data_IF_727631431082
#
_entry.id   IF_727631431082
#
_cell.length_a   1.000
_cell.length_b   1.000
_cell.length_c   1.000
_cell.angle_alpha   90.00
_cell.angle_beta   90.00
_cell.angle_gamma   90.00
#
_symmetry.space_group_name_H-M   'P 1'
#
loop_
_entity.id
_entity.type
_entity.pdbx_description
1 polymer ?
#
# COMPACT_ATOMS: atom_id res chain seq x y z
N UNK A 1 58.29 -11.09 49.58
CA UNK A 1 57.80 -11.58 50.77
C UNK A 1 57.48 -10.37 51.29
N UNK A 2 55.50 -10.30 51.48
CA UNK A 2 55.42 -9.56 52.67
C UNK A 2 53.86 -8.45 52.06
N UNK A 3 52.93 -9.60 52.00
CA UNK A 3 51.30 -8.48 52.02
C UNK A 3 51.14 -8.24 53.26
N UNK A 4 50.34 -7.10 53.21
CA UNK A 4 49.55 -6.31 54.14
C UNK A 4 48.31 -5.43 54.04
N UNK A 5 47.41 -6.54 53.27
CA UNK A 5 46.23 -5.83 52.95
C UNK A 5 45.65 -4.84 54.66
N UNK A 6 44.65 -3.61 54.36
CA UNK A 6 43.76 -3.51 55.08
C UNK A 6 42.68 -2.12 54.42
N UNK A 7 41.53 -2.74 54.42
CA UNK A 7 40.36 -2.29 54.39
C UNK A 7 39.80 -0.84 54.10
N UNK A 8 39.02 -0.58 53.25
CA UNK A 8 37.72 -0.83 53.40
C UNK A 8 37.19 0.52 54.37
N UNK A 9 37.19 2.31 53.56
CA UNK A 9 36.32 2.97 54.45
C UNK A 9 35.33 3.47 53.15
N UNK A 10 33.66 2.91 53.27
CA UNK A 10 32.58 3.30 52.40
C UNK A 10 32.06 4.96 52.79
N UNK A 11 32.76 5.82 51.76
CA UNK A 11 31.80 7.04 51.85
C UNK A 11 30.67 7.28 51.25
N UNK A 12 29.54 7.08 51.88
CA UNK A 12 28.16 7.66 51.21
C UNK A 12 28.36 9.13 51.65
N UNK A 13 28.36 9.67 50.50
CA UNK A 13 27.58 11.35 50.07
C UNK A 13 26.65 11.65 49.38
N UNK A 14 25.00 10.83 49.76
CA UNK A 14 23.88 10.94 48.79
C UNK A 14 23.70 12.36 49.11
N UNK A 15 23.86 13.59 48.14
CA UNK A 15 23.71 14.72 48.19
C UNK A 15 22.45 14.86 46.65
N UNK A 16 21.00 14.55 47.51
CA UNK A 16 19.93 15.00 46.90
C UNK A 16 19.66 16.28 46.59
N UNK A 17 19.80 16.90 45.89
CA UNK A 17 19.13 17.88 45.81
C UNK A 17 17.34 18.06 45.83
N UNK A 18 16.86 18.82 46.64
CA UNK A 18 15.00 19.50 47.00
C UNK A 18 15.14 20.09 45.98
N UNK A 19 14.59 19.78 44.77
CA UNK A 19 13.07 19.99 43.98
C UNK A 19 12.11 19.92 44.36
N UNK A 20 11.65 21.11 44.80
CA UNK A 20 10.12 20.97 45.38
C UNK A 20 9.08 20.71 44.71
N UNK A 21 8.38 20.12 44.77
CA UNK A 21 7.41 19.57 43.86
C UNK A 21 5.93 20.35 44.11
N UNK A 22 6.15 21.13 42.78
CA UNK A 22 5.30 21.51 42.05
C UNK A 22 3.71 21.17 42.46
N UNK A 23 3.08 21.51 43.06
CA UNK A 23 1.60 21.18 43.13
C UNK A 23 1.27 21.69 42.07
N UNK A 24 0.76 20.81 41.61
CA UNK A 24 -0.39 21.21 40.04
C UNK A 24 -1.50 21.58 40.66
N UNK A 25 -2.92 22.88 40.59
CA UNK A 25 -3.77 22.93 40.16
C UNK A 25 -4.79 21.97 39.81
N UNK A 26 -5.34 21.28 40.45
CA UNK A 26 -6.27 20.44 40.54
C UNK A 26 -7.15 20.95 39.29
N UNK A 27 -7.38 20.78 38.05
CA UNK A 27 -8.23 21.21 37.12
C UNK A 27 -9.51 20.61 37.24
N UNK A 28 -10.23 21.45 38.13
CA UNK A 28 -11.59 21.21 38.09
C UNK A 28 -12.20 21.29 36.86
N UNK A 29 -12.96 19.93 37.06
CA UNK A 29 -13.93 19.10 35.83
C UNK A 29 -15.04 20.10 35.34
N UNK A 30 -14.70 20.69 34.33
CA UNK A 30 -16.15 21.78 33.35
C UNK A 30 -16.35 20.77 32.61
N UNK A 31 -17.41 20.42 33.18
CA UNK A 31 -18.50 19.62 32.22
C UNK A 31 -18.97 20.68 31.52
N UNK A 32 -18.54 20.36 29.96
CA UNK A 32 -19.20 21.21 28.50
C UNK A 32 -20.13 20.44 28.17
N UNK A 33 -21.54 21.46 28.88
CA UNK A 33 -23.17 20.90 28.13
C UNK A 33 -23.22 21.13 26.85
N UNK A 34 -23.20 20.06 25.93
CA UNK A 34 -23.46 20.49 24.69
C UNK A 34 -24.94 20.67 24.52
N UNK A 35 -25.12 21.68 24.36
CA UNK A 35 -26.44 22.92 23.97
C UNK A 35 -26.92 22.47 22.33
N UNK A 36 -27.80 21.59 21.85
CA UNK A 36 -28.35 21.29 20.86
C UNK A 36 -29.40 22.27 20.35
N UNK A 37 -28.68 23.23 19.52
CA UNK A 37 -29.34 24.71 18.87
C UNK A 37 -28.71 24.62 17.43
N UNK A 38 -29.06 24.35 16.37
CA UNK A 38 -28.73 24.39 14.90
C UNK A 38 -28.65 26.39 14.74
N UNK A 39 -27.26 26.08 14.65
CA UNK A 39 -27.41 28.00 14.30
C UNK A 39 -27.62 28.06 12.27
N UNK A 40 -28.66 28.49 11.93
CA UNK A 40 -29.29 28.91 10.76
C UNK A 40 -28.57 29.94 10.34
N UNK A 41 -27.19 30.23 8.91
CA UNK A 41 -26.83 30.39 8.70
C UNK A 41 -26.74 30.81 7.33
N UNK A 42 -27.40 31.53 6.66
CA UNK A 42 -28.07 32.36 5.54
C UNK A 42 -26.33 32.50 4.29
N UNK A 43 -26.66 31.53 3.61
CA UNK A 43 -25.81 31.52 2.16
C UNK A 43 -26.18 32.82 1.02
N UNK A 44 -25.25 33.99 1.38
CA UNK A 44 -24.96 34.74 -0.81
C UNK A 44 -24.49 34.05 -1.19
N UNK A 45 -25.36 34.72 -2.24
CA UNK A 45 -24.80 33.46 -3.68
C UNK A 45 -23.82 34.44 -4.76
N UNK A 46 -22.57 34.17 -4.89
CA UNK A 46 -22.04 34.79 -5.84
C UNK A 46 -21.81 33.52 -6.92
N UNK A 47 -21.71 33.87 -8.22
CA UNK A 47 -21.45 33.03 -9.36
C UNK A 47 -20.26 32.74 -9.72
N UNK A 48 -20.07 31.61 -10.03
CA UNK A 48 -19.13 31.40 -11.28
C UNK A 48 -19.75 29.93 -11.57
N UNK A 49 -19.62 29.96 -12.75
CA UNK A 49 -19.96 28.67 -13.47
C UNK A 49 -19.26 27.78 -13.82
N UNK A 50 -18.92 26.27 -13.53
CA UNK A 50 -18.61 25.19 -14.74
C UNK A 50 -18.51 23.63 -13.93
N UNK A 51 -19.67 23.08 -13.72
CA UNK A 51 -19.74 22.04 -13.60
C UNK A 51 -21.04 20.76 -13.89
N UNK A 52 -20.34 19.99 -15.21
CA UNK A 52 -21.04 19.46 -15.82
C UNK A 52 -22.26 18.58 -15.34
N UNK A 53 -23.28 19.23 -15.73
CA UNK A 53 -25.12 18.55 -15.81
C UNK A 53 -24.69 16.85 -15.51
N UNK A 54 -25.00 16.59 -13.92
CA UNK A 54 -25.40 14.97 -14.02
C UNK A 54 -27.09 14.68 -14.73
N UNK A 55 -26.95 15.07 -16.13
CA UNK A 55 -28.52 14.36 -16.78
C UNK A 55 -29.27 13.54 -15.61
N UNK A 56 -29.68 13.78 -14.57
CA UNK A 56 -30.71 13.11 -13.95
C UNK A 56 -32.00 12.53 -15.20
N UNK A 57 -32.20 11.38 -15.79
CA UNK A 57 -32.61 10.98 -16.49
C UNK A 57 -34.25 10.82 -16.12
N UNK A 58 -34.73 11.16 -16.40
CA UNK A 58 -36.25 11.59 -15.90
C UNK A 58 -36.80 9.90 -16.70
N UNK A 59 -36.98 8.63 -16.18
CA UNK A 59 -37.86 7.66 -16.95
C UNK A 59 -39.31 8.31 -16.80
N UNK A 60 -39.54 8.73 -18.17
CA UNK A 60 -41.03 8.77 -18.99
C UNK A 60 -41.01 7.50 -19.37
N UNK A 61 -42.05 6.59 -19.05
CA UNK A 61 -42.99 5.00 -19.77
C UNK A 61 -43.50 5.44 -20.95
N UNK A 62 -43.50 6.71 -21.43
CA UNK A 62 -44.33 6.73 -22.64
C UNK A 62 -43.25 7.12 -24.11
N UNK A 63 -42.77 5.94 -24.57
CA UNK A 63 -41.95 5.99 -25.86
C UNK A 63 -42.72 5.36 -26.79
N UNK A 64 -43.53 5.74 -28.00
CA UNK A 64 -44.18 4.59 -29.16
C UNK A 64 -43.14 3.75 -29.66
N UNK A 65 -44.05 2.85 -29.87
CA UNK A 65 -43.15 1.69 -31.03
C UNK A 65 -42.56 2.24 -31.94
N UNK A 66 -40.93 1.83 -31.61
CA UNK A 66 -40.28 2.37 -33.11
C UNK A 66 -39.65 0.88 -33.45
N UNK A 67 -39.84 0.64 -34.87
CA UNK A 67 -39.09 0.12 -35.69
C UNK A 67 -38.47 -1.17 -35.57
N UNK A 68 -38.74 -2.21 -36.04
CA UNK A 68 -37.73 -3.82 -35.82
C UNK A 68 -36.48 -4.19 -36.41
N UNK A 69 -36.00 -3.26 -37.05
CA UNK A 69 -34.83 -3.64 -37.54
C UNK A 69 -33.47 -2.97 -36.62
N UNK A 70 -33.47 -2.44 -35.46
CA UNK A 70 -31.93 -2.17 -34.87
C UNK A 70 -31.37 -3.32 -33.70
N UNK A 71 -31.31 -4.28 -34.64
CA UNK A 71 -30.58 -5.60 -33.88
C UNK A 71 -29.07 -5.26 -34.16
N UNK A 72 -28.35 -4.94 -34.68
CA UNK A 72 -26.90 -4.17 -34.50
C UNK A 72 -27.00 -3.32 -33.19
N UNK A 73 -27.64 -2.61 -32.25
CA UNK A 73 -27.27 -1.69 -31.00
C UNK A 73 -27.95 -2.81 -30.19
N UNK A 74 -27.99 -3.93 -30.39
CA UNK A 74 -28.33 -5.09 -29.52
C UNK A 74 -26.76 -5.48 -28.48
N UNK A 75 -26.49 -5.53 -29.48
CA UNK A 75 -24.52 -6.33 -30.03
C UNK A 75 -23.99 -4.87 -29.47
N UNK A 76 -23.89 -4.71 -29.76
CA UNK A 76 -22.84 -3.32 -29.76
C UNK A 76 -22.99 -2.57 -28.02
N UNK A 77 -24.10 -2.85 -27.39
CA UNK A 77 -23.90 -2.45 -26.15
C UNK A 77 -23.48 -3.84 -25.14
N UNK A 78 -23.52 -4.73 -25.83
CA UNK A 78 -22.57 -6.07 -24.96
C UNK A 78 -21.44 -5.93 -24.91
N UNK A 79 -21.28 -5.38 -25.97
CA UNK A 79 -19.14 -5.48 -26.33
C UNK A 79 -18.66 -4.31 -25.51
N UNK A 80 -19.26 -3.35 -24.99
CA UNK A 80 -19.02 -2.24 -24.23
C UNK A 80 -18.90 -2.29 -23.14
N UNK A 81 -20.14 -3.36 -22.48
CA UNK A 81 -20.10 -3.93 -21.15
C UNK A 81 -19.06 -4.77 -21.06
N UNK A 82 -19.11 -5.98 -21.95
CA UNK A 82 -17.54 -6.52 -22.08
C UNK A 82 -16.12 -5.60 -21.62
N UNK A 83 -15.84 -5.30 -22.35
CA UNK A 83 -15.04 -4.53 -22.57
C UNK A 83 -14.67 -3.69 -20.96
N UNK A 84 -15.86 -3.03 -20.76
CA UNK A 84 -15.55 -2.62 -19.27
C UNK A 84 -14.83 -3.66 -18.23
N UNK A 85 -15.88 -4.47 -18.35
CA UNK A 85 -15.74 -5.74 -17.50
C UNK A 85 -14.05 -6.17 -17.51
N UNK A 86 -13.98 -6.88 -18.62
CA UNK A 86 -12.40 -7.08 -18.70
C UNK A 86 -11.55 -6.29 -18.45
N UNK A 87 -11.37 -4.88 -18.06
CA UNK A 87 -10.39 -4.01 -18.32
C UNK A 87 -10.72 -3.47 -16.53
N UNK A 88 -11.58 -4.06 -15.84
CA UNK A 88 -11.74 -3.64 -14.07
C UNK A 88 -11.04 -5.66 -13.63
N UNK A 89 -11.66 -6.35 -14.72
CA UNK A 89 -10.76 -7.89 -13.91
C UNK A 89 -9.49 -7.64 -14.47
N UNK A 90 -8.92 -7.43 -15.09
CA UNK A 90 -7.45 -7.36 -15.88
C UNK A 90 -6.57 -6.59 -14.59
N UNK A 91 -7.66 -5.34 -14.85
CA UNK A 91 -6.45 -4.46 -13.19
C UNK A 91 -6.33 -5.37 -11.77
N UNK A 92 -7.32 -5.44 -11.60
CA UNK A 92 -7.41 -6.71 -10.65
C UNK A 92 -6.29 -7.92 -10.35
N UNK A 93 -6.05 -8.54 -12.10
CA UNK A 93 -5.23 -9.53 -11.78
C UNK A 93 -3.68 -9.19 -12.28
N UNK A 94 -3.15 -7.72 -13.18
CA UNK A 94 -2.53 -7.02 -12.84
C UNK A 94 -1.71 -6.53 -11.06
N UNK A 95 -2.75 -6.06 -10.34
CA UNK A 95 -2.37 -5.66 -9.31
C UNK A 95 -2.31 -7.24 -8.48
N UNK A 96 -2.83 -8.49 -8.40
CA UNK A 96 -2.50 -9.60 -8.09
C UNK A 96 -1.28 -9.93 -8.30
N UNK A 97 -0.93 -9.98 -9.57
CA UNK A 97 0.56 -10.73 -10.54
C UNK A 97 1.93 -10.00 -10.13
N UNK A 98 1.71 -8.53 -9.82
CA UNK A 98 2.49 -7.50 -8.69
C UNK A 98 2.56 -7.67 -7.52
N UNK A 99 2.04 -8.10 -7.04
CA UNK A 99 2.04 -8.49 -5.35
C UNK A 99 2.43 -10.13 -5.03
N UNK A 100 2.04 -10.59 -6.01
CA UNK A 100 2.59 -12.39 -6.15
C UNK A 100 4.48 -12.14 -6.70
N UNK A 101 4.43 -11.31 -7.27
CA UNK A 101 6.04 -11.80 -7.94
C UNK A 101 6.90 -11.14 -6.56
N UNK A 102 6.47 -9.79 -6.04
CA UNK A 102 7.46 -8.93 -4.91
C UNK A 102 7.40 -9.77 -3.84
N UNK A 103 6.35 -10.51 -3.47
CA UNK A 103 6.27 -11.51 -2.36
C UNK A 103 7.06 -12.74 -2.64
N UNK A 104 7.21 -13.31 -4.37
CA UNK A 104 8.05 -14.31 -4.07
C UNK A 104 9.47 -14.38 -4.40
N UNK A 105 10.19 -12.89 -4.49
CA UNK A 105 10.96 -12.11 -4.26
C UNK A 105 11.58 -12.14 -2.98
N UNK A 106 10.97 -11.72 -2.06
CA UNK A 106 11.08 -11.64 -0.64
C UNK A 106 11.25 -12.96 0.48
N UNK A 107 10.53 -13.81 -0.84
CA UNK A 107 10.57 -15.25 -0.35
C UNK A 107 11.86 -16.26 -0.82
N UNK A 108 12.56 -15.60 -1.80
CA UNK A 108 13.51 -16.30 -2.01
C UNK A 108 14.86 -15.09 -1.56
N UNK A 109 14.77 -14.16 -0.93
CA UNK A 109 15.83 -13.46 0.33
C UNK A 109 16.47 -12.53 -1.40
N UNK A 110 15.83 -12.66 -2.19
CA UNK A 110 16.08 -11.65 -3.37
C UNK A 110 15.42 -10.06 -3.22
N UNK A 111 15.56 -9.16 -3.12
CA UNK A 111 15.38 -7.85 -2.70
C UNK A 111 15.60 -6.79 -4.27
N UNK A 112 14.21 -6.36 -4.30
CA UNK A 112 13.75 -5.54 -5.35
C UNK A 112 13.89 -3.98 -4.78
N UNK A 113 14.84 -3.16 -5.85
CA UNK A 113 14.37 -1.78 -5.24
C UNK A 113 13.36 -0.84 -4.84
N UNK A 114 12.33 -1.50 -5.21
CA UNK A 114 10.79 -1.31 -4.59
C UNK A 114 10.33 -0.87 -2.80
N UNK A 115 11.46 -1.94 -2.58
CA UNK A 115 11.50 -1.90 -1.07
C UNK A 115 11.49 -0.93 -0.27
N UNK A 116 12.44 0.45 -1.03
CA UNK A 116 12.91 1.07 -0.15
C UNK A 116 11.84 2.38 -1.02
N UNK A 117 11.24 2.75 -1.80
CA UNK A 117 10.16 3.17 -2.24
C UNK A 117 9.48 4.26 -1.16
N UNK A 118 9.29 3.96 -0.36
CA UNK A 118 8.30 4.46 0.54
C UNK A 118 9.42 5.40 1.70
N UNK A 119 10.82 5.72 1.60
CA UNK A 119 11.97 6.31 2.48
C UNK A 119 11.40 7.62 1.81
N UNK A 120 11.32 8.38 2.75
CA UNK A 120 11.23 10.02 2.62
C UNK A 120 12.23 11.00 3.11
N UNK A 121 13.19 11.26 2.34
CA UNK A 121 14.87 11.69 2.90
C UNK A 121 14.15 13.56 3.32
N UNK A 122 14.55 13.89 4.42
CA UNK A 122 14.71 15.52 4.68
C UNK A 122 15.68 16.23 4.90
N UNK A 123 16.05 16.93 3.45
CA UNK A 123 17.31 18.01 3.31
C UNK A 123 17.40 19.31 4.16
N UNK A 124 18.07 19.77 4.37
CA UNK A 124 18.34 20.97 5.59
C UNK A 124 18.26 22.22 5.00
N UNK A 125 18.49 22.07 3.39
CA UNK A 125 18.39 23.30 2.87
C UNK A 125 17.13 23.14 1.87
N UNK A 126 15.98 22.35 1.82
CA UNK A 126 15.26 22.12 1.15
C UNK A 126 13.63 22.19 1.74
N UNK A 127 12.62 22.71 1.84
CA UNK A 127 11.34 22.69 2.88
C UNK A 127 10.51 21.91 2.32
N UNK A 128 11.10 20.33 2.63
CA UNK A 128 9.97 19.26 2.09
C UNK A 128 10.69 18.28 2.52
N UNK A 129 10.05 17.02 2.26
CA UNK A 129 10.33 15.51 2.00
C UNK A 129 10.63 15.03 0.90
N UNK A 130 11.61 15.13 0.50
CA UNK A 130 11.96 14.23 -1.16
C UNK A 130 12.17 12.43 -1.26
N UNK A 131 11.82 11.75 -2.05
CA UNK A 131 11.72 10.23 -2.40
C UNK A 131 13.37 10.27 -2.70
N UNK A 132 13.77 8.88 -2.02
CA UNK A 132 14.81 8.28 -1.83
C UNK A 132 15.23 8.47 -3.56
N UNK A 133 14.58 7.78 -4.63
CA UNK A 133 15.30 7.61 -6.21
C UNK A 133 15.40 9.10 -6.60
N UNK A 134 15.13 10.14 -6.21
CA UNK A 134 15.75 11.16 -6.32
C UNK A 134 16.83 11.83 -6.16
N UNK A 135 17.82 11.40 -5.01
CA UNK A 135 19.12 11.42 -4.59
C UNK A 135 19.64 10.68 -4.78
N UNK A 136 19.13 9.06 -4.96
CA UNK A 136 20.37 8.08 -5.21
C UNK A 136 20.17 7.31 -6.22
N UNK A 137 21.28 6.59 -6.40
CA UNK A 137 20.98 5.37 -7.44
C UNK A 137 20.56 4.16 -6.62
N UNK A 138 19.75 3.20 -6.69
CA UNK A 138 19.45 1.97 -6.19
C UNK A 138 19.22 0.69 -7.15
N UNK A 139 20.21 -0.14 -6.70
CA UNK A 139 21.08 -1.31 -7.06
C UNK A 139 20.67 -2.74 -6.44
N UNK A 140 20.35 -3.24 -7.29
CA UNK A 140 20.15 -5.09 -6.23
C UNK A 140 20.86 -5.61 -6.93
N UNK A 141 21.68 -6.51 -5.74
CA UNK A 141 22.82 -7.47 -5.62
C UNK A 141 22.75 -8.44 -4.49
N UNK A 142 22.20 -9.45 -5.79
CA UNK A 142 21.88 -11.03 -4.44
C UNK A 142 20.92 -10.35 -3.33
N UNK A 143 21.43 -10.56 -2.16
CA UNK A 143 20.84 -10.11 -0.89
C UNK A 143 21.06 -8.90 -0.02
N UNK A 144 21.49 -8.02 -1.13
CA UNK A 144 22.24 -6.58 -0.15
C UNK A 144 21.46 -5.53 -1.46
N UNK A 145 20.89 -4.76 -0.91
CA UNK A 145 20.62 -3.32 -1.87
C UNK A 145 21.99 -2.11 -1.57
N UNK A 146 22.24 -1.89 -2.81
CA UNK A 146 23.40 -0.39 -2.96
C UNK A 146 22.52 0.85 -2.94
N UNK A 147 22.72 1.61 -2.26
CA UNK A 147 22.16 2.74 -2.69
C UNK A 147 23.25 3.73 -2.49
N UNK A 148 23.58 4.29 -3.75
CA UNK A 148 24.91 4.93 -4.41
C UNK A 148 23.96 6.52 -4.58
N UNK A 149 24.68 7.44 -3.39
CA UNK A 149 23.96 8.75 -3.56
C UNK A 149 24.92 9.42 -4.27
N UNK A 150 24.12 10.06 -5.12
CA UNK A 150 24.81 11.34 -5.79
C UNK A 150 25.51 12.44 -5.71
N UNK A 151 25.40 12.90 -4.25
CA UNK A 151 25.85 14.10 -3.08
C UNK A 151 26.38 13.60 -1.87
N UNK A 152 27.82 13.55 -1.60
CA UNK A 152 28.31 13.10 -0.56
C UNK A 152 27.75 14.01 1.03
N UNK A 153 27.67 15.24 0.52
CA UNK A 153 26.80 16.31 2.04
C UNK A 153 25.28 15.52 2.18
N UNK A 154 24.59 15.18 1.28
CA UNK A 154 23.20 14.32 1.67
C UNK A 154 23.33 13.02 2.48
N UNK A 155 24.41 12.07 2.67
CA UNK A 155 24.39 10.95 2.95
C UNK A 155 23.94 10.49 4.43
N UNK A 156 24.51 11.75 5.35
CA UNK A 156 24.24 11.81 6.12
C UNK A 156 22.28 11.48 6.72
N UNK A 157 21.67 12.38 6.27
CA UNK A 157 20.04 12.38 5.93
C UNK A 157 20.11 11.05 5.36
N UNK A 158 20.26 10.42 4.18
CA UNK A 158 19.54 9.72 3.60
C UNK A 158 19.67 8.04 3.88
N UNK A 159 21.37 7.99 5.47
CA UNK A 159 21.39 6.96 6.27
C UNK A 159 19.96 7.14 7.52
N UNK A 160 20.23 8.34 7.91
CA UNK A 160 19.35 8.53 9.07
C UNK A 160 17.79 8.39 8.47
N UNK A 161 17.00 8.86 7.34
CA UNK A 161 15.85 8.72 6.59
C UNK A 161 15.46 7.00 6.55
N UNK A 162 16.72 6.45 6.56
CA UNK A 162 16.65 4.51 6.44
C UNK A 162 16.59 4.07 7.30
N UNK A 163 17.18 4.61 8.28
CA UNK A 163 17.00 4.16 9.56
C UNK A 163 15.19 4.66 10.53
N UNK A 164 15.27 6.35 10.34
CA UNK A 164 14.00 6.65 10.10
C UNK A 164 12.66 5.90 9.76
N UNK A 165 12.75 5.17 8.84
CA UNK A 165 11.19 4.24 7.90
C UNK A 165 11.65 3.04 8.53
N UNK A 166 12.30 2.41 9.55
CA UNK A 166 12.04 1.26 10.17
C UNK A 166 11.37 0.58 9.35
N UNK A 167 12.30 0.08 8.42
CA UNK A 167 12.09 -1.75 7.09
C UNK A 167 12.34 -2.57 8.59
N UNK A 168 11.62 -3.44 8.39
CA UNK A 168 12.40 -4.85 9.41
C UNK A 168 13.25 -5.21 8.85
N UNK A 169 13.97 -5.18 10.08
CA UNK A 169 15.71 -5.99 10.15
C UNK A 169 16.56 -5.28 9.31
N UNK A 170 16.31 -4.21 9.19
CA UNK A 170 17.45 -3.20 7.82
C UNK A 170 18.19 -2.58 8.10
N UNK A 171 19.67 -2.33 8.11
CA UNK A 171 20.15 -1.50 8.77
C UNK A 171 21.28 -1.13 8.22
N UNK A 172 21.22 0.15 7.17
CA UNK A 172 22.05 0.29 6.63
C UNK A 172 23.55 0.47 7.02
N UNK A 173 25.03 0.00 6.10
CA UNK A 173 26.36 -0.19 6.34
C UNK A 173 26.93 0.99 5.51
N UNK A 174 27.53 1.77 5.57
CA UNK A 174 28.64 2.32 5.10
C UNK A 174 29.77 1.76 4.60
N UNK A 175 29.84 1.14 3.19
CA UNK A 175 31.00 0.44 2.41
C UNK A 175 32.15 1.44 1.56
N UNK A 176 31.67 2.46 1.36
CA UNK A 176 32.28 3.55 0.44
C UNK A 176 32.00 4.60 0.32
N UNK A 177 32.14 5.93 0.57
CA UNK A 177 32.56 7.16 0.64
C UNK A 177 30.88 7.25 0.20
N UNK A 178 30.72 7.43 -0.44
CA UNK A 178 29.11 7.54 -1.41
C UNK A 178 28.28 6.21 -1.52
N UNK A 179 28.29 5.22 -1.10
CA UNK A 179 27.71 3.98 -1.36
C UNK A 179 27.50 3.50 0.15
N UNK A 180 26.19 3.22 0.28
CA UNK A 180 25.74 2.25 1.42
C UNK A 180 24.74 0.96 0.97
N UNK A 181 25.55 -0.19 1.55
CA UNK A 181 25.24 -1.32 1.27
C UNK A 181 24.39 -1.85 2.76
N UNK A 182 22.91 -1.98 2.51
CA UNK A 182 22.12 -2.74 2.78
C UNK A 182 21.68 -3.89 3.32
N UNK A 183 22.09 -4.81 4.04
CA UNK A 183 22.34 -6.31 3.45
C UNK A 183 20.80 -6.93 4.07
N UNK A 184 20.20 -7.77 3.68
CA UNK A 184 18.73 -8.32 4.08
C UNK A 184 19.03 -9.69 4.20
N UNK A 185 18.60 -10.54 5.45
CA UNK A 185 18.85 -11.66 6.10
C UNK A 185 17.89 -12.43 4.87
N UNK A 186 18.48 -13.97 4.83
CA UNK A 186 16.76 -14.43 3.95
C UNK A 186 16.57 -14.73 5.06
N UNK A 187 15.15 -15.11 4.56
CA UNK A 187 13.83 -15.24 5.35
C UNK A 187 14.12 -16.94 6.47
N UNK A 188 13.66 -17.39 7.57
CA UNK A 188 13.71 -18.33 7.80
C UNK A 188 12.60 -19.09 7.43
N UNK A 189 12.26 -20.24 7.70
CA UNK A 189 11.35 -21.06 7.34
C UNK A 189 9.74 -20.68 7.41
N UNK A 190 9.43 -20.51 8.76
CA UNK A 190 8.15 -19.69 9.49
C UNK A 190 8.16 -18.33 8.76
N UNK A 191 8.58 -17.36 8.67
CA UNK A 191 9.02 -16.62 7.24
C UNK A 191 8.26 -16.27 6.13
N UNK A 192 8.66 -18.20 5.24
CA UNK A 192 8.83 -18.69 4.07
C UNK A 192 6.73 -18.92 4.51
N UNK A 193 6.46 -19.23 5.17
CA UNK A 193 5.18 -19.87 5.28
C UNK A 193 3.99 -18.93 6.10
N UNK A 194 4.96 -17.78 6.28
CA UNK A 194 3.53 -16.65 6.40
C UNK A 194 3.61 -15.72 4.86
N UNK A 195 4.49 -15.50 4.11
CA UNK A 195 4.62 -15.08 3.39
C UNK A 195 3.54 -15.73 2.40
N UNK A 196 3.94 -17.14 2.18
CA UNK A 196 3.03 -18.36 1.59
C UNK A 196 1.52 -17.93 1.45
N UNK A 197 1.27 -17.65 2.91
CA UNK A 197 -0.19 -17.23 3.55
C UNK A 197 -0.55 -16.03 2.99
N UNK A 198 -0.24 -14.97 3.11
CA UNK A 198 -0.14 -13.50 2.81
C UNK A 198 -0.34 -13.73 1.11
N UNK A 199 0.29 -14.18 0.18
CA UNK A 199 0.05 -14.52 -1.04
C UNK A 199 -1.47 -15.23 -1.47
N UNK A 200 -1.33 -15.94 -0.59
CA UNK A 200 -2.94 -17.07 -0.61
C UNK A 200 -4.35 -15.98 -0.50
N UNK A 201 -3.66 -15.54 0.66
CA UNK A 201 -5.00 -14.15 0.80
C UNK A 201 -5.15 -12.84 -0.06
N UNK A 202 -4.10 -12.82 -0.55
CA UNK A 202 -3.75 -11.71 -1.54
C UNK A 202 -4.70 -12.55 -3.36
N UNK A 203 -4.71 -13.24 -3.21
CA UNK A 203 -5.20 -14.34 -4.67
C UNK A 203 -6.85 -14.33 -4.49
N UNK A 204 -7.30 -14.50 -2.99
CA UNK A 204 -8.31 -14.51 -2.78
C UNK A 204 -9.09 -13.07 -2.75
N UNK A 205 -8.36 -12.05 -2.48
CA UNK A 205 -8.75 -11.00 -2.39
C UNK A 205 -9.28 -10.45 -3.90
N UNK A 206 -7.80 -10.88 -4.55
CA UNK A 206 -8.01 -10.85 -6.13
C UNK A 206 -9.36 -11.03 -7.02
N UNK A 207 -9.03 -12.33 -6.83
CA UNK A 207 -10.70 -13.58 -7.09
C UNK A 207 -11.95 -12.88 -6.35
N UNK A 208 -12.22 -12.27 -4.99
CA UNK A 208 -13.35 -11.37 -4.65
C UNK A 208 -13.68 -10.50 -5.73
N UNK A 209 -12.51 -9.45 -6.15
CA UNK A 209 -12.68 -8.28 -7.39
C UNK A 209 -13.42 -9.00 -8.34
N UNK A 210 -12.38 -9.77 -9.18
CA UNK A 210 -13.31 -10.52 -9.84
C UNK A 210 -14.84 -10.85 -10.16
N UNK A 211 -14.83 -11.25 -8.85
CA UNK A 211 -16.65 -12.00 -8.40
C UNK A 211 -17.58 -10.22 -8.54
N UNK A 212 -17.11 -9.61 -7.86
CA UNK A 212 -17.78 -7.99 -7.95
C UNK A 212 -17.72 -7.67 -9.44
N UNK A 213 -16.65 -7.79 -10.01
CA UNK A 213 -16.67 -7.29 -11.87
C UNK A 213 -17.79 -7.93 -12.30
N UNK A 214 -17.83 -9.68 -11.78
CA UNK A 214 -18.53 -10.30 -12.66
C UNK A 214 -20.29 -9.45 -12.90
N UNK A 215 -20.49 -9.53 -10.77
CA UNK A 215 -21.65 -9.04 -10.59
C UNK A 215 -22.07 -7.30 -10.96
N UNK A 216 -21.02 -6.48 -11.32
CA UNK A 216 -21.80 -5.26 -12.03
C UNK A 216 -21.71 -5.65 -13.74
N UNK A 217 -21.25 -6.40 -13.66
CA UNK A 217 -21.38 -6.66 -15.44
C UNK A 217 -22.66 -7.03 -15.91
N UNK A 218 -23.17 -8.35 -15.05
CA UNK A 218 -24.65 -8.44 -15.16
C UNK A 218 -25.29 -7.80 -14.71
N UNK A 219 -25.69 -6.94 -14.06
CA UNK A 219 -26.53 -5.44 -13.48
C UNK A 219 -26.34 -4.49 -14.80
N UNK A 220 -25.45 -4.49 -15.37
CA UNK A 220 -24.90 -3.49 -16.57
C UNK A 220 -25.52 -4.43 -17.75
N UNK A 221 -25.68 -5.37 -17.95
CA UNK A 221 -26.48 -6.60 -19.28
C UNK A 221 -27.96 -6.27 -19.30
N UNK A 222 -28.03 -6.01 -17.93
CA UNK A 222 -30.01 -6.20 -17.46
C UNK A 222 -30.95 -7.45 -18.20
N UNK A 223 -31.41 -6.85 -18.53
CA UNK A 223 -32.37 -7.81 -19.40
C UNK A 223 -31.91 -8.69 -21.02
N UNK A 224 -30.73 -8.51 -21.50
CA UNK A 224 -29.99 -8.77 -22.52
C UNK A 224 -29.32 -10.60 -22.04
N UNK A 225 -29.93 -11.11 -20.99
CA UNK A 225 -28.71 -11.80 -20.34
C UNK A 225 -28.79 -12.93 -21.28
N UNK A 226 -29.03 -13.18 -22.50
CA UNK A 226 -29.38 -14.66 -23.01
C UNK A 226 -27.88 -15.17 -23.89
N UNK A 227 -26.95 -13.85 -24.22
CA UNK A 227 -25.69 -13.67 -24.98
C UNK A 227 -24.74 -13.46 -24.30
N UNK A 228 -24.58 -11.80 -23.39
CA UNK A 228 -23.73 -11.44 -22.56
C UNK A 228 -23.25 -11.81 -21.29
N UNK A 229 -24.04 -13.29 -21.07
CA UNK A 229 -23.81 -13.66 -19.29
C UNK A 229 -22.70 -14.60 -19.69
N UNK A 230 -22.69 -15.41 -21.16
CA UNK A 230 -21.63 -16.11 -20.98
C UNK A 230 -20.57 -16.03 -21.24
N UNK A 231 -20.45 -15.34 -22.03
CA UNK A 231 -18.90 -14.69 -22.08
C UNK A 231 -18.04 -13.80 -20.82
N UNK A 232 -19.39 -13.20 -20.35
CA UNK A 232 -18.56 -12.83 -19.06
C UNK A 232 -17.99 -13.98 -18.32
N UNK A 233 -18.91 -14.96 -17.87
CA UNK A 233 -18.58 -16.04 -17.25
C UNK A 233 -17.16 -16.71 -17.69
N UNK A 234 -16.96 -16.60 -19.03
CA UNK A 234 -15.56 -17.64 -19.56
C UNK A 234 -14.55 -16.86 -18.95
N UNK A 235 -14.86 -15.49 -19.73
CA UNK A 235 -13.77 -14.33 -18.98
C UNK A 235 -13.37 -14.62 -17.46
N UNK A 236 -14.09 -14.84 -16.91
CA UNK A 236 -13.95 -15.21 -15.17
C UNK A 236 -13.25 -16.41 -14.39
N UNK A 237 -14.02 -17.48 -15.17
CA UNK A 237 -13.05 -18.75 -15.43
C UNK A 237 -11.48 -18.72 -15.59
N UNK A 238 -11.31 -17.88 -16.94
CA UNK A 238 -9.90 -18.18 -17.11
C UNK A 238 -9.24 -17.27 -16.66
N UNK A 239 -9.65 -15.53 -16.28
CA UNK A 239 -8.81 -15.17 -14.80
C UNK A 239 -8.50 -15.62 -13.93
N UNK A 240 -9.76 -16.88 -13.09
CA UNK A 240 -9.33 -17.88 -12.00
C UNK A 240 -8.52 -18.20 -12.11
N UNK A 241 -8.42 -19.55 -13.56
CA UNK A 241 -6.95 -20.18 -14.09
C UNK A 241 -6.22 -19.54 -13.75
N UNK A 242 -5.82 -18.27 -14.58
CA UNK A 242 -4.62 -17.61 -14.59
C UNK A 242 -3.75 -17.46 -13.73
N UNK A 243 -4.95 -16.78 -12.23
CA UNK A 243 -4.72 -16.32 -11.10
C UNK A 243 -3.98 -18.25 -10.09
N UNK A 244 -4.48 -19.24 -10.32
CA UNK A 244 -4.78 -20.52 -9.32
C UNK A 244 -2.90 -21.06 -9.80
N UNK A 245 -2.80 -20.85 -11.55
CA UNK A 245 -1.58 -21.37 -12.26
C UNK A 245 -0.50 -20.30 -11.17
N UNK A 246 -0.57 -19.14 -11.46
CA UNK A 246 0.33 -18.30 -10.51
C UNK A 246 0.67 -18.53 -9.14
N UNK A 247 -0.34 -19.19 -8.00
CA UNK A 247 -0.46 -19.41 -7.05
C UNK A 247 0.51 -20.67 -7.01
N UNK A 248 0.10 -21.60 -7.69
CA UNK A 248 0.91 -22.88 -7.82
C UNK A 248 2.36 -22.68 -8.52
N UNK A 249 2.46 -21.89 -9.27
CA UNK A 249 3.91 -21.95 -9.68
C UNK A 249 5.17 -21.03 -8.50
N UNK A 250 4.27 -20.33 -7.74
CA UNK A 250 5.02 -19.29 -6.69
C UNK A 250 4.80 -20.28 -5.44
N UNK A 251 4.05 -21.30 -5.20
CA UNK A 251 4.76 -22.20 -4.24
C UNK A 251 5.69 -23.86 -4.14
N UNK A 252 5.61 -23.63 -6.01
CA UNK A 252 6.67 -24.80 -6.24
C UNK A 252 7.92 -23.66 -6.00
N UNK A 253 8.17 -22.38 -6.28
CA UNK A 253 9.40 -21.92 -6.09
C UNK A 253 9.93 -21.14 -4.38
N UNK A 254 9.08 -21.67 -3.56
CA UNK A 254 9.24 -21.22 -2.23
C UNK A 254 9.59 -22.85 -1.19
N UNK A 255 9.23 -24.11 -2.17
CA UNK A 255 9.54 -25.15 -2.56
C UNK A 255 11.38 -25.93 -2.08
N UNK A 256 11.52 -25.08 -3.33
CA UNK A 256 13.14 -25.13 -3.66
C UNK A 256 14.07 -24.89 -2.48
N UNK A 257 14.87 -25.40 -2.46
CA UNK A 257 15.89 -25.11 -1.11
C UNK A 257 16.47 -23.30 -1.31
#
# INVERSE_FOLDING_TARGET
>A
MRLILAKTTFCSLSKRLPYPLAIRPSLAFQTQTFSTTVPSLKKNKGDQHSKSAKQKLRITNDDPAGNADDRNAGEAVVEEVLEKSRAKMEKAVHWAKAVLFEGVERGRGRVTPALLDSVRVTLPDTPGTLHLNALASITSKGNALFVEVWDTTTLKQVDSAIHAANLPGISPQRTTGTTLKIPIARPTVEQRSEILRQLADTVESAKTQIRTARTDGFKALGGRKAIGTDQVQKLVDDYCKELDGQLSIAKKEFEKP
#
